data_IF_722665822096
#
_entry.id   IF_722665822096
#
_cell.length_a   1.000
_cell.length_b   1.000
_cell.length_c   1.000
_cell.angle_alpha   90.00
_cell.angle_beta   90.00
_cell.angle_gamma   90.00
#
_symmetry.space_group_name_H-M   'P 1'
#
loop_
_entity.id
_entity.type
_entity.pdbx_description
1 polymer ?
#
# COMPACT_ATOMS: atom_id res chain seq x y z
N UNK A 1 -1.06 -59.54 9.27
CA UNK A 1 -0.21 -58.88 10.11
C UNK A 1 1.16 -58.41 9.35
N UNK A 2 1.67 -58.19 7.94
CA UNK A 2 2.72 -58.10 7.68
C UNK A 2 2.86 -57.14 6.88
N UNK A 3 1.57 -56.78 6.21
CA UNK A 3 0.36 -55.72 5.25
C UNK A 3 0.16 -54.49 6.42
N UNK A 4 -0.79 -54.80 7.64
CA UNK A 4 -0.64 -53.44 8.59
C UNK A 4 0.40 -52.75 8.73
N UNK A 5 0.99 -53.64 9.18
CA UNK A 5 2.58 -53.10 9.69
C UNK A 5 3.02 -52.34 9.04
N UNK A 6 3.73 -52.67 7.37
CA UNK A 6 4.01 -51.83 6.42
C UNK A 6 3.03 -50.75 6.19
N UNK A 7 1.62 -50.87 5.74
CA UNK A 7 0.59 -49.75 5.93
C UNK A 7 0.95 -48.53 6.94
N UNK A 8 1.44 -48.67 7.93
CA UNK A 8 1.53 -47.91 9.26
C UNK A 8 2.73 -47.03 8.91
N UNK A 9 4.12 -48.15 8.64
CA UNK A 9 4.79 -47.10 8.90
C UNK A 9 5.09 -46.00 6.80
N UNK A 10 4.49 -46.85 5.96
CA UNK A 10 4.08 -45.71 5.03
C UNK A 10 3.68 -44.50 4.92
N UNK A 11 2.66 -44.63 6.22
CA UNK A 11 1.55 -43.89 6.71
C UNK A 11 2.61 -43.04 7.88
N UNK A 12 3.36 -43.41 8.65
CA UNK A 12 4.17 -42.56 9.43
C UNK A 12 4.99 -41.72 8.66
N UNK A 13 5.58 -42.07 7.41
CA UNK A 13 6.41 -41.86 6.27
C UNK A 13 5.65 -40.30 5.67
N UNK A 14 4.64 -40.62 5.94
CA UNK A 14 3.70 -39.02 4.89
C UNK A 14 3.10 -38.74 6.19
N UNK A 15 3.34 -38.61 7.04
CA UNK A 15 2.84 -38.06 8.33
C UNK A 15 3.64 -36.88 8.52
N UNK A 16 5.18 -37.82 8.60
CA UNK A 16 6.59 -36.54 8.77
C UNK A 16 6.90 -35.96 7.85
N UNK A 17 6.04 -36.05 6.69
CA UNK A 17 6.71 -35.63 5.15
C UNK A 17 5.75 -33.89 5.43
N UNK A 18 4.40 -34.26 6.41
CA UNK A 18 3.54 -33.48 6.30
C UNK A 18 4.14 -32.68 7.62
N UNK A 19 4.73 -33.13 8.34
CA UNK A 19 5.23 -32.24 9.80
C UNK A 19 6.38 -31.04 8.85
N UNK A 20 7.35 -31.87 8.19
CA UNK A 20 8.05 -31.00 7.19
C UNK A 20 7.43 -29.69 6.71
N UNK A 21 6.56 -30.41 5.36
CA UNK A 21 6.01 -29.73 4.70
C UNK A 21 5.42 -28.05 5.97
N UNK A 22 4.50 -28.20 6.48
CA UNK A 22 4.04 -27.24 7.68
C UNK A 22 5.05 -26.49 8.46
N UNK A 23 6.05 -27.05 8.54
CA UNK A 23 7.05 -25.98 9.31
C UNK A 23 7.72 -25.25 8.31
N UNK A 24 7.95 -25.63 7.17
CA UNK A 24 8.51 -24.87 6.16
C UNK A 24 7.21 -23.93 5.46
N UNK A 25 5.87 -23.80 5.44
CA UNK A 25 4.98 -22.69 5.31
C UNK A 25 4.47 -21.81 6.40
N UNK A 26 4.61 -22.44 7.73
CA UNK A 26 4.45 -21.74 9.09
C UNK A 26 5.33 -20.87 9.19
N UNK A 27 6.62 -21.17 8.63
CA UNK A 27 7.70 -20.16 9.11
C UNK A 27 7.98 -18.94 8.05
N UNK A 28 7.15 -19.48 6.78
CA UNK A 28 6.66 -18.38 5.59
C UNK A 28 6.19 -16.89 5.62
N UNK A 29 4.95 -17.30 7.19
CA UNK A 29 3.29 -16.90 6.55
C UNK A 29 3.19 -15.80 7.42
N UNK A 30 4.64 -14.80 7.81
CA UNK A 30 4.69 -13.14 7.97
C UNK A 30 3.71 -12.87 9.85
N UNK A 31 4.83 -12.65 10.58
CA UNK A 31 5.10 -11.24 11.42
C UNK A 31 4.36 -11.70 12.54
N UNK A 32 2.68 -11.66 13.10
CA UNK A 32 2.77 -11.83 14.47
C UNK A 32 3.06 -13.08 14.96
N UNK A 33 3.92 -12.77 16.67
CA UNK A 33 4.46 -13.75 17.41
C UNK A 33 3.10 -15.17 18.21
N UNK A 34 2.14 -14.81 18.30
CA UNK A 34 1.21 -15.63 18.71
C UNK A 34 0.65 -16.73 17.40
N UNK A 35 1.04 -16.42 16.22
CA UNK A 35 0.97 -17.23 14.45
C UNK A 35 2.30 -18.20 14.95
N UNK A 36 3.12 -17.64 15.17
CA UNK A 36 4.47 -18.51 15.33
C UNK A 36 4.55 -19.55 16.36
N UNK A 37 4.18 -19.44 17.86
CA UNK A 37 3.56 -19.99 18.81
C UNK A 37 3.04 -20.67 18.94
N UNK A 38 1.78 -21.05 17.80
CA UNK A 38 0.72 -21.64 17.60
C UNK A 38 0.97 -22.62 16.87
N UNK A 39 2.05 -22.47 15.41
CA UNK A 39 2.63 -23.19 14.65
C UNK A 39 3.56 -24.16 15.35
N UNK A 40 4.50 -23.74 15.96
CA UNK A 40 5.47 -24.42 16.57
C UNK A 40 5.12 -25.41 17.68
N UNK A 41 4.08 -25.04 18.63
CA UNK A 41 2.75 -26.08 19.22
C UNK A 41 2.49 -26.99 18.53
N UNK A 42 1.80 -26.79 17.38
CA UNK A 42 1.17 -28.02 16.14
C UNK A 42 2.87 -29.04 15.88
N UNK A 43 3.75 -28.28 16.03
CA UNK A 43 4.91 -29.08 15.08
C UNK A 43 5.20 -29.88 16.35
N UNK A 44 5.27 -29.85 17.54
CA UNK A 44 6.10 -30.00 18.64
C UNK A 44 4.79 -31.21 18.95
N UNK A 45 3.49 -30.85 19.19
CA UNK A 45 2.37 -32.56 19.71
C UNK A 45 2.79 -33.16 18.12
N UNK A 46 2.47 -32.95 17.25
CA UNK A 46 2.81 -33.47 15.63
C UNK A 46 3.85 -34.70 16.14
N UNK A 47 4.94 -34.13 16.35
CA UNK A 47 5.94 -34.83 16.64
C UNK A 47 5.99 -36.26 17.61
N UNK A 48 6.00 -35.74 18.91
CA UNK A 48 5.37 -36.05 20.01
C UNK A 48 4.20 -37.51 19.29
N UNK A 49 3.52 -36.93 18.76
CA UNK A 49 2.46 -37.96 18.26
C UNK A 49 2.75 -39.18 17.57
N UNK A 50 4.34 -38.60 16.29
CA UNK A 50 4.79 -39.56 15.74
C UNK A 50 5.40 -40.46 16.55
N UNK A 51 6.61 -40.30 17.69
CA UNK A 51 6.80 -40.92 18.56
C UNK A 51 6.22 -42.02 19.02
N UNK A 52 5.06 -41.01 19.34
CA UNK A 52 3.97 -42.14 20.30
C UNK A 52 3.24 -43.46 18.95
N UNK A 53 3.05 -43.38 18.60
CA UNK A 53 2.51 -43.89 17.35
C UNK A 53 3.49 -44.91 16.50
N UNK A 54 4.34 -44.40 16.63
CA UNK A 54 5.84 -45.51 16.51
C UNK A 54 6.17 -46.59 17.44
N UNK A 55 6.02 -46.37 18.53
CA UNK A 55 6.09 -46.70 19.50
C UNK A 55 5.06 -48.13 19.80
N UNK A 56 3.51 -47.51 19.87
CA UNK A 56 2.40 -48.97 19.58
C UNK A 56 2.23 -49.64 18.18
N UNK A 57 2.65 -49.01 17.36
CA UNK A 57 3.45 -50.19 16.11
C UNK A 57 4.43 -50.95 16.02
N UNK A 58 5.49 -50.95 17.53
CA UNK A 58 6.29 -51.70 17.51
C UNK A 58 5.66 -53.27 18.34
N UNK A 59 4.44 -52.93 18.96
CA UNK A 59 3.94 -53.85 19.88
C UNK A 59 3.67 -55.10 19.27
N UNK A 60 3.00 -56.53 19.36
CA UNK A 60 2.82 -57.13 18.99
C UNK A 60 1.15 -57.74 18.54
N UNK A 61 0.49 -57.40 19.23
CA UNK A 61 -0.95 -56.89 19.22
C UNK A 61 -1.33 -56.30 18.03
N UNK A 62 -2.67 -56.91 17.39
CA UNK A 62 -3.59 -56.41 16.30
C UNK A 62 -4.36 -54.87 16.96
N UNK A 63 -4.53 -54.96 18.43
CA UNK A 63 -5.49 -53.55 18.28
C UNK A 63 -4.38 -52.21 18.21
N UNK A 64 -3.58 -52.36 18.67
CA UNK A 64 -2.83 -51.12 18.87
C UNK A 64 -1.95 -50.57 17.30
N UNK A 65 -2.29 -51.51 16.35
CA UNK A 65 -1.77 -51.40 15.25
C UNK A 65 -3.06 -50.88 14.33
N UNK A 66 -4.22 -51.55 14.63
CA UNK A 66 -5.80 -51.11 14.02
C UNK A 66 -5.61 -49.27 14.44
N UNK A 67 -5.67 -49.10 16.23
CA UNK A 67 -5.33 -48.01 16.77
C UNK A 67 -4.29 -46.94 15.77
N UNK A 68 -3.18 -46.99 15.46
CA UNK A 68 -2.42 -46.66 15.06
C UNK A 68 -2.65 -46.18 13.53
N UNK A 69 -3.44 -47.03 12.47
CA UNK A 69 -3.91 -47.09 11.54
C UNK A 69 -4.65 -46.02 11.64
N UNK A 70 -6.03 -45.48 12.42
CA UNK A 70 -6.75 -44.68 12.76
C UNK A 70 -6.22 -43.47 13.17
N UNK A 71 -5.35 -43.32 13.82
CA UNK A 71 -4.73 -41.89 14.66
C UNK A 71 -3.86 -41.36 13.61
N UNK A 72 -3.31 -41.79 12.68
CA UNK A 72 -2.61 -41.74 11.83
C UNK A 72 -3.78 -41.08 10.50
N UNK A 73 -4.47 -41.64 10.07
CA UNK A 73 -5.63 -41.16 8.54
C UNK A 73 -6.31 -40.21 8.99
N UNK A 74 -6.67 -39.40 10.19
CA UNK A 74 -7.14 -38.48 10.23
C UNK A 74 -6.95 -37.34 10.07
N UNK A 75 -5.79 -37.12 10.85
CA UNK A 75 -4.42 -35.57 10.65
C UNK A 75 -4.25 -35.57 9.42
N UNK A 76 -3.67 -37.06 8.22
CA UNK A 76 -3.72 -37.27 7.16
C UNK A 76 -3.92 -36.33 6.30
N UNK A 77 -5.81 -36.95 6.47
CA UNK A 77 -6.95 -36.60 5.40
C UNK A 77 -7.20 -34.94 6.16
N UNK A 78 -7.16 -34.38 7.01
CA UNK A 78 -7.24 -33.29 7.23
C UNK A 78 -6.48 -32.07 6.96
N UNK A 79 -5.11 -32.35 7.00
CA UNK A 79 -4.01 -32.12 6.81
C UNK A 79 -3.53 -31.95 5.35
N UNK A 80 -3.72 -33.08 4.57
CA UNK A 80 -4.03 -32.42 3.26
C UNK A 80 -4.97 -31.72 2.26
N UNK A 81 -6.01 -32.09 2.55
CA UNK A 81 -7.24 -31.11 2.64
C UNK A 81 -6.76 -29.62 2.78
N UNK A 82 -6.43 -29.31 3.84
CA UNK A 82 -5.82 -27.96 3.71
C UNK A 82 -4.44 -27.56 3.01
N UNK A 83 -3.85 -28.28 3.37
CA UNK A 83 -2.19 -28.25 2.48
C UNK A 83 -2.77 -28.15 0.92
N UNK A 84 -3.27 -28.86 0.24
CA UNK A 84 -4.02 -28.82 -1.27
C UNK A 84 -4.67 -27.60 -1.48
N UNK A 85 -5.66 -27.30 -0.78
CA UNK A 85 -6.52 -25.63 -0.21
C UNK A 85 -5.19 -24.81 -0.49
N UNK A 86 -4.88 -24.43 0.52
CA UNK A 86 -3.06 -23.49 0.85
C UNK A 86 -2.61 -23.29 -0.51
N UNK A 87 -2.63 -25.01 -1.28
CA UNK A 87 -1.23 -24.58 -2.33
C UNK A 87 -1.83 -24.17 -3.26
N UNK A 88 -3.35 -24.48 -3.56
CA UNK A 88 -3.93 -23.87 -4.90
C UNK A 88 -4.23 -22.77 -4.61
N UNK A 89 -5.00 -22.13 -3.53
CA UNK A 89 -4.99 -20.88 -3.21
C UNK A 89 -4.07 -19.77 -3.45
N UNK A 90 -2.45 -20.33 -3.19
CA UNK A 90 -1.26 -19.58 -3.13
C UNK A 90 -0.96 -19.63 -4.64
N UNK A 91 -1.26 -20.46 -5.38
CA UNK A 91 -1.02 -20.75 -7.25
C UNK A 91 -2.07 -19.26 -7.60
N UNK A 92 -3.44 -19.46 -7.07
CA UNK A 92 -4.31 -18.46 -7.61
C UNK A 92 -3.72 -16.75 -6.68
N UNK A 93 -3.68 -16.94 -6.07
CA UNK A 93 -2.91 -15.55 -5.55
C UNK A 93 -1.62 -14.91 -6.28
N UNK A 94 -0.41 -16.20 -6.54
CA UNK A 94 0.53 -15.83 -7.40
C UNK A 94 0.00 -15.20 -8.98
N UNK A 95 -0.89 -15.78 -9.78
CA UNK A 95 -1.31 -16.06 -10.66
C UNK A 95 -2.09 -14.16 -10.71
N UNK A 96 -2.67 -13.71 -9.66
CA UNK A 96 -3.28 -12.45 -9.18
C UNK A 96 -2.10 -11.12 -9.24
N UNK A 97 -1.28 -11.79 -8.74
CA UNK A 97 -0.54 -10.56 -8.27
C UNK A 97 0.33 -10.87 -9.80
N UNK A 98 0.80 -11.69 -10.70
CA UNK A 98 1.65 -11.37 -11.74
C UNK A 98 0.92 -10.63 -12.83
N UNK A 99 -0.55 -10.88 -12.78
CA UNK A 99 -1.62 -10.22 -13.34
C UNK A 99 -1.47 -8.90 -13.17
N UNK A 100 -1.28 -8.61 -11.71
CA UNK A 100 -1.47 -7.01 -11.48
C UNK A 100 -0.26 -6.77 -12.27
N UNK A 101 1.29 -6.95 -12.14
CA UNK A 101 2.15 -6.45 -12.20
C UNK A 101 2.50 -6.50 -13.70
N UNK A 102 1.88 -7.22 -14.71
CA UNK A 102 1.70 -7.03 -16.20
C UNK A 102 0.94 -6.24 -16.25
N UNK A 103 0.11 -6.34 -16.01
CA UNK A 103 -1.81 -5.39 -16.52
C UNK A 103 -2.65 -6.50 -17.10
N UNK A 104 -2.27 -8.00 -17.07
CA UNK A 104 -3.37 -8.78 -17.65
C UNK A 104 -4.49 -9.01 -16.54
N UNK A 105 -4.40 -8.42 -15.48
CA UNK A 105 -5.57 -8.70 -14.28
C UNK A 105 -6.50 -7.29 -14.59
N UNK A 106 -5.95 -6.47 -15.23
CA UNK A 106 -6.33 -4.90 -15.01
C UNK A 106 -7.95 -4.61 -16.57
N UNK A 107 -6.86 -5.17 -17.55
CA UNK A 107 -6.88 -5.24 -19.20
C UNK A 107 -7.60 -6.41 -19.87
N UNK A 108 -9.17 -6.51 -19.78
CA UNK A 108 -9.33 -7.60 -20.60
C UNK A 108 -8.63 -7.58 -22.23
N UNK A 109 -8.68 -6.48 -22.97
CA UNK A 109 -8.43 -6.44 -24.62
C UNK A 109 -7.04 -6.94 -24.40
N UNK A 110 -6.59 -7.27 -25.48
CA UNK A 110 -5.61 -7.56 -26.08
C UNK A 110 -4.36 -6.27 -26.04
N UNK A 111 -4.97 -5.50 -27.05
CA UNK A 111 -3.71 -4.30 -26.93
C UNK A 111 -3.80 -3.52 -25.65
N UNK A 112 -4.41 -3.39 -24.61
CA UNK A 112 -4.04 -2.61 -23.67
C UNK A 112 -2.83 -3.69 -22.81
N UNK A 113 -3.43 -4.89 -23.07
CA UNK A 113 -2.46 -5.52 -22.17
C UNK A 113 -0.94 -5.16 -23.32
N UNK A 114 -0.82 -5.98 -24.18
CA UNK A 114 0.25 -5.61 -24.61
C UNK A 114 1.34 -4.59 -24.34
N UNK A 115 0.37 -3.41 -23.83
CA UNK A 115 1.18 -1.51 -23.65
C UNK A 115 1.44 -1.86 -22.49
N UNK A 116 0.41 -2.75 -21.38
CA UNK A 116 0.71 -2.90 -19.87
C UNK A 116 2.10 -3.75 -19.69
N UNK A 117 2.42 -4.67 -20.33
CA UNK A 117 3.28 -5.32 -20.56
C UNK A 117 4.67 -4.60 -21.12
N UNK A 118 4.56 -3.73 -21.90
CA UNK A 118 5.86 -2.87 -22.26
C UNK A 118 5.79 -1.63 -20.76
N UNK A 119 4.96 -1.58 -20.89
CA UNK A 119 5.11 -0.35 -19.31
C UNK A 119 5.94 -1.43 -18.19
N UNK A 120 5.12 -2.50 -18.01
CA UNK A 120 5.96 -3.62 -17.49
C UNK A 120 7.28 -3.54 -17.47
N UNK A 121 7.76 -3.69 -18.65
CA UNK A 121 9.44 -4.16 -18.93
C UNK A 121 10.12 -2.94 -19.09
N UNK A 122 9.51 -1.75 -19.00
CA UNK A 122 9.64 -0.68 -19.29
C UNK A 122 10.28 -0.21 -20.50
N UNK A 123 9.99 -0.46 -21.48
CA UNK A 123 10.51 -1.20 -22.65
C UNK A 123 9.34 0.16 -23.87
N UNK A 124 9.89 1.49 -23.69
CA UNK A 124 9.15 2.85 -24.08
C UNK A 124 9.30 2.33 -25.70
N UNK A 125 10.29 1.80 -26.10
CA UNK A 125 10.07 1.69 -27.96
C UNK A 125 8.34 0.91 -28.20
N UNK A 126 8.48 -0.21 -27.71
CA UNK A 126 7.37 -0.91 -27.82
C UNK A 126 6.50 -0.45 -27.48
N UNK A 127 6.26 0.82 -26.37
CA UNK A 127 4.95 1.45 -26.00
C UNK A 127 4.39 2.28 -26.80
N UNK A 128 5.78 2.62 -27.27
CA UNK A 128 5.27 3.68 -28.37
C UNK A 128 5.01 3.44 -30.00
N UNK A 129 5.71 2.19 -30.03
CA UNK A 129 5.14 1.24 -31.71
C UNK A 129 3.33 1.19 -31.48
N UNK A 130 3.03 0.60 -30.22
CA UNK A 130 1.69 -0.16 -29.74
C UNK A 130 0.96 1.15 -29.51
N UNK A 131 1.09 2.57 -29.65
CA UNK A 131 0.24 3.39 -29.77
C UNK A 131 0.41 4.31 -31.09
N UNK A 132 1.10 3.84 -32.29
CA UNK A 132 0.84 4.46 -33.27
C UNK A 132 -0.40 4.54 -34.27
N UNK A 133 -1.00 3.45 -34.03
CA UNK A 133 -2.35 3.19 -34.17
C UNK A 133 -3.56 3.71 -32.53
N UNK A 134 -4.68 4.82 -33.70
CA UNK A 134 -5.54 4.90 -32.46
C UNK A 134 -6.12 3.41 -31.41
N UNK A 135 -6.22 3.87 -30.31
CA UNK A 135 -6.74 3.31 -29.47
C UNK A 135 -8.18 3.95 -28.65
N UNK A 136 -8.94 3.50 -29.09
CA UNK A 136 -10.40 3.96 -28.36
C UNK A 136 -10.50 4.44 -27.33
N UNK A 137 -10.00 2.67 -26.42
CA UNK A 137 -10.65 2.11 -25.24
C UNK A 137 -9.00 2.87 -24.13
N UNK A 138 -8.22 3.94 -24.46
CA UNK A 138 -7.25 4.07 -23.68
C UNK A 138 -7.32 4.88 -22.67
N UNK A 139 -8.56 5.91 -22.39
CA UNK A 139 -8.76 6.12 -21.44
C UNK A 139 -10.34 5.51 -20.77
N UNK A 140 -10.66 4.24 -21.05
CA UNK A 140 -11.62 3.31 -20.36
C UNK A 140 -10.68 2.56 -19.25
N UNK A 141 -12.06 2.40 -18.12
CA UNK A 141 -11.40 1.96 -17.11
C UNK A 141 -11.54 0.74 -17.19
N UNK A 142 -10.38 -0.51 -16.41
CA UNK A 142 -10.43 -1.58 -16.58
C UNK A 142 -11.19 -2.50 -15.40
N UNK A 143 -10.13 -3.85 -14.84
CA UNK A 143 -10.77 -4.16 -13.30
C UNK A 143 -10.20 -2.74 -12.50
N UNK A 144 -10.72 -2.96 -11.25
CA UNK A 144 -11.04 -1.82 -10.50
C UNK A 144 -11.42 -0.63 -10.83
N UNK A 145 -11.48 -0.09 -11.51
CA UNK A 145 -11.62 1.37 -12.18
C UNK A 145 -10.31 1.80 -12.66
N UNK A 146 -9.46 0.99 -12.94
CA UNK A 146 -7.94 1.45 -13.47
C UNK A 146 -7.83 2.08 -15.29
N UNK A 147 -7.44 2.97 -15.49
CA UNK A 147 -6.96 3.66 -17.10
C UNK A 147 -5.51 2.95 -17.00
N UNK A 148 -5.46 3.03 -18.31
CA UNK A 148 -3.67 2.84 -18.84
C UNK A 148 -2.84 4.18 -18.00
N UNK A 149 -3.01 4.45 -17.87
CA UNK A 149 -2.53 5.78 -17.65
C UNK A 149 -2.03 5.84 -15.54
N UNK A 150 -3.60 4.97 -15.03
CA UNK A 150 -3.61 4.74 -13.98
C UNK A 150 -1.97 3.67 -13.26
N UNK A 151 -2.48 2.55 -13.95
CA UNK A 151 -1.29 1.36 -14.18
C UNK A 151 -0.05 1.79 -14.50
N UNK A 152 0.39 2.88 -15.24
CA UNK A 152 1.96 3.39 -15.50
C UNK A 152 1.92 4.38 -14.21
N UNK A 153 1.21 5.33 -13.61
CA UNK A 153 1.70 5.81 -12.22
C UNK A 153 1.79 5.33 -11.19
N UNK A 154 0.82 3.79 -11.25
CA UNK A 154 0.97 3.28 -9.77
C UNK A 154 1.96 2.35 -9.83
N UNK A 155 2.72 1.90 -11.52
CA UNK A 155 4.21 1.79 -11.36
C UNK A 155 4.85 2.61 -10.95
N UNK A 156 5.25 3.57 -10.96
CA UNK A 156 5.88 4.88 -10.19
C UNK A 156 5.90 4.94 -9.13
N UNK A 157 4.91 4.18 -8.64
CA UNK A 157 5.11 3.66 -6.63
C UNK A 157 5.78 2.94 -6.47
N UNK A 158 7.02 3.51 -5.88
CA UNK A 158 8.07 2.73 -4.81
C UNK A 158 9.24 2.22 -5.95
N UNK A 159 9.18 3.12 -7.03
CA UNK A 159 10.53 3.64 -7.74
C UNK A 159 11.29 4.25 -7.66
N UNK A 160 12.50 3.93 -7.54
CA UNK A 160 13.78 5.01 -6.82
C UNK A 160 14.26 6.24 -8.03
N UNK A 161 13.55 5.76 -8.62
CA UNK A 161 14.23 5.87 -10.53
C UNK A 161 12.78 6.46 -11.06
N UNK A 162 11.98 7.18 -11.26
CA UNK A 162 10.82 8.12 -11.67
C UNK A 162 11.18 8.33 -12.74
N UNK A 163 12.23 8.43 -13.85
CA UNK A 163 12.21 9.05 -14.80
C UNK A 163 11.71 8.22 -16.14
N UNK A 164 11.82 6.72 -15.68
CA UNK A 164 11.28 5.82 -16.70
C UNK A 164 9.77 5.74 -16.64
N UNK A 165 9.02 6.01 -15.54
CA UNK A 165 7.59 5.60 -14.95
C UNK A 165 7.23 7.27 -15.61
N UNK A 166 8.07 8.49 -15.44
CA UNK A 166 7.16 9.79 -16.18
C UNK A 166 7.70 9.86 -17.73
N UNK A 167 8.88 8.85 -18.13
CA UNK A 167 9.10 8.61 -20.23
C UNK A 167 7.45 7.97 -20.26
N UNK A 168 7.09 6.68 -19.91
CA UNK A 168 5.68 6.39 -19.92
C UNK A 168 4.69 6.78 -19.96
N UNK A 169 4.23 7.94 -18.91
CA UNK A 169 3.43 8.51 -18.55
C UNK A 169 3.06 9.55 -19.70
N UNK A 170 4.27 10.23 -19.75
CA UNK A 170 4.44 11.19 -20.99
C UNK A 170 3.89 10.71 -22.06
N UNK A 171 4.21 9.24 -22.32
CA UNK A 171 4.10 9.13 -24.08
C UNK A 171 2.59 8.88 -24.28
N UNK A 172 2.03 8.22 -22.88
CA UNK A 172 0.53 7.62 -22.98
C UNK A 172 -0.20 9.12 -23.16
N UNK A 173 -0.04 10.51 -22.58
CA UNK A 173 -0.52 11.66 -22.60
C UNK A 173 -0.30 11.71 -23.76
N UNK A 174 0.51 12.31 -24.60
CA UNK A 174 1.15 12.59 -25.52
C UNK A 174 0.31 11.37 -27.40
N UNK A 175 -0.28 11.27 -27.08
CA UNK A 175 -1.09 9.40 -27.58
C UNK A 175 -2.85 9.85 -26.82
N UNK A 176 -3.14 10.91 -26.36
CA UNK A 176 -4.59 11.30 -25.60
C UNK A 176 -4.90 10.59 -24.41
N UNK A 177 -4.05 10.09 -23.77
CA UNK A 177 -4.35 9.65 -22.38
C UNK A 177 -4.64 10.75 -21.35
N UNK A 178 -5.95 10.98 -20.80
CA UNK A 178 -6.18 11.90 -20.14
C UNK A 178 -6.03 11.94 -18.49
N UNK A 179 -5.67 12.77 -18.10
CA UNK A 179 -6.38 12.55 -15.89
C UNK A 179 -7.73 12.26 -15.73
N UNK A 180 -8.30 13.05 -16.36
CA UNK A 180 -9.54 13.24 -16.52
C UNK A 180 -10.66 11.87 -16.86
N UNK A 181 -11.66 11.02 -16.17
CA UNK A 181 -12.41 10.06 -17.50
C UNK A 181 -13.87 10.14 -17.09
N UNK A 182 -14.49 9.91 -18.27
CA UNK A 182 -16.30 9.39 -17.13
C UNK A 182 -16.35 8.68 -16.54
N UNK A 183 -15.77 7.96 -15.60
CA UNK A 183 -16.00 6.69 -14.66
C UNK A 183 -16.12 8.01 -13.75
N UNK A 184 -17.24 7.72 -12.80
CA UNK A 184 -17.88 8.28 -11.48
C UNK A 184 -16.83 7.51 -10.57
N UNK A 185 -16.83 6.04 -10.31
CA UNK A 185 -16.09 5.35 -9.41
C UNK A 185 -14.43 5.24 -9.29
N UNK A 186 -13.98 6.31 -10.27
CA UNK A 186 -12.37 6.35 -10.76
C UNK A 186 -11.90 7.79 -9.52
N UNK A 187 -11.14 7.47 -9.03
CA UNK A 187 -10.17 8.42 -7.89
C UNK A 187 -9.12 9.13 -9.53
N UNK A 188 -8.95 10.35 -9.54
CA UNK A 188 -8.32 10.58 -10.20
C UNK A 188 -6.42 10.59 -9.90
N UNK A 189 -5.85 10.31 -10.91
CA UNK A 189 -4.82 9.59 -11.36
C UNK A 189 -3.81 10.05 -10.11
N UNK A 190 -3.71 11.38 -10.03
CA UNK A 190 -2.65 12.22 -9.50
C UNK A 190 -3.28 11.75 -7.87
N UNK A 191 -4.24 11.62 -7.33
CA UNK A 191 -5.09 11.84 -5.79
C UNK A 191 -4.47 9.99 -5.31
N UNK A 192 -4.69 9.16 -6.50
CA UNK A 192 -4.60 7.61 -6.43
C UNK A 192 -3.01 7.10 -6.26
N UNK A 193 -1.99 8.30 -6.52
CA UNK A 193 -0.63 7.63 -6.13
C UNK A 193 0.04 8.75 -5.37
N UNK A 194 -0.33 10.00 -4.98
CA UNK A 194 -0.12 10.78 -4.40
C UNK A 194 0.98 10.11 -3.03
N UNK A 195 0.09 9.72 -2.22
CA UNK A 195 1.14 9.26 -1.26
C UNK A 195 2.36 8.66 -1.06
N UNK A 196 1.85 7.19 -2.49
CA UNK A 196 3.26 6.37 -2.71
C UNK A 196 4.16 6.72 -3.55
N UNK A 197 3.77 7.91 -4.69
CA UNK A 197 4.87 8.25 -5.95
C UNK A 197 5.62 9.13 -4.96
N UNK A 198 7.10 9.20 -5.69
CA UNK A 198 8.10 10.30 -5.90
C UNK A 198 7.43 11.50 -6.13
N UNK A 199 8.21 12.78 -5.16
CA UNK A 199 7.38 13.96 -5.29
C UNK A 199 7.46 14.54 -6.69
N UNK A 200 8.54 14.34 -7.57
CA UNK A 200 8.96 14.30 -8.55
C UNK A 200 7.41 14.05 -9.83
N UNK A 201 6.90 12.61 -9.77
CA UNK A 201 5.54 12.15 -10.11
C UNK A 201 4.47 12.71 -10.61
N UNK A 202 4.57 13.54 -8.96
CA UNK A 202 3.44 14.13 -8.55
C UNK A 202 3.44 15.94 -9.10
N UNK A 203 4.70 16.20 -9.11
CA UNK A 203 4.97 17.52 -9.97
C UNK A 203 4.88 17.32 -11.68
N UNK A 204 4.94 16.08 -12.13
CA UNK A 204 4.84 15.86 -13.34
C UNK A 204 3.40 15.90 -13.83
N UNK A 205 2.53 15.30 -13.03
CA UNK A 205 0.88 15.48 -13.07
C UNK A 205 0.26 16.87 -13.02
N UNK A 206 0.85 17.57 -11.96
CA UNK A 206 0.35 18.78 -11.72
C UNK A 206 0.97 19.81 -13.25
N UNK A 207 1.89 19.53 -13.68
CA UNK A 207 2.60 20.62 -14.61
C UNK A 207 1.69 20.06 -15.88
N UNK A 208 1.05 18.73 -15.91
CA UNK A 208 0.07 18.34 -17.01
C UNK A 208 -1.21 18.53 -16.61
N UNK A 209 -1.43 19.25 -15.84
CA UNK A 209 -2.65 20.34 -15.59
C UNK A 209 -3.91 19.43 -14.19
N UNK A 210 -3.31 18.64 -13.17
CA UNK A 210 -3.68 17.50 -12.93
C UNK A 210 -4.42 18.81 -11.81
N UNK A 211 -5.65 18.48 -11.34
CA UNK A 211 -6.03 19.43 -9.92
C UNK A 211 -5.45 18.84 -8.82
N UNK A 212 -4.70 20.05 -8.11
CA UNK A 212 -4.28 20.27 -6.83
C UNK A 212 -5.48 20.28 -5.64
N UNK A 213 -6.58 20.55 -6.06
CA UNK A 213 -7.46 19.94 -5.00
C UNK A 213 -8.63 19.40 -5.28
N UNK A 214 -7.99 17.82 -6.23
CA UNK A 214 -8.77 16.61 -6.28
C UNK A 214 -9.02 16.07 -5.18
N UNK A 215 -10.23 15.26 -5.13
CA UNK A 215 -10.55 14.05 -4.09
C UNK A 215 -10.67 12.96 -4.54
N UNK A 216 -10.47 12.34 -3.34
CA UNK A 216 -11.16 11.11 -3.00
C UNK A 216 -12.58 10.91 -3.09
N UNK A 217 -13.37 9.40 -3.21
CA UNK A 217 -14.47 9.53 -3.70
C UNK A 217 -15.21 9.63 -2.24
N UNK A 218 -14.89 9.42 -1.43
CA UNK A 218 -15.49 10.15 0.01
C UNK A 218 -15.02 11.59 0.79
N UNK A 219 -14.86 12.18 -0.64
CA UNK A 219 -14.93 13.50 -0.22
C UNK A 219 -13.38 14.26 0.32
N UNK A 220 -11.83 13.27 0.53
CA UNK A 220 -10.39 13.40 1.29
C UNK A 220 -9.89 14.20 -0.10
N UNK A 221 -9.54 15.75 0.38
CA UNK A 221 -8.63 16.18 -0.52
C UNK A 221 -6.98 15.61 -1.02
N UNK A 222 -6.91 15.86 -1.98
CA UNK A 222 -5.50 14.97 -1.86
C UNK A 222 -4.44 15.24 -1.29
N UNK A 223 -4.44 16.76 -0.11
CA UNK A 223 -3.22 17.74 0.10
C UNK A 223 -3.83 16.14 1.81
N UNK A 224 -4.78 15.92 2.13
CA UNK A 224 -4.58 14.71 3.54
C UNK A 224 -4.60 13.69 2.68
N UNK A 225 -4.13 13.28 1.68
CA UNK A 225 -3.61 11.77 0.74
C UNK A 225 -2.41 11.52 1.55
N UNK A 226 -1.48 12.90 1.61
CA UNK A 226 -0.11 12.81 1.59
C UNK A 226 0.58 13.04 2.97
N UNK A 227 -0.19 13.67 3.86
CA UNK A 227 0.04 14.26 5.29
C UNK A 227 0.28 13.02 6.14
N UNK A 228 0.05 11.76 6.11
CA UNK A 228 -0.24 10.41 7.16
C UNK A 228 1.15 10.10 6.13
N UNK A 229 2.01 10.20 5.47
CA UNK A 229 3.19 9.10 5.24
C UNK A 229 4.30 10.14 5.36
N UNK A 230 5.01 9.42 5.66
CA UNK A 230 6.74 10.52 5.69
C UNK A 230 7.49 10.80 4.72
N UNK A 231 7.15 9.73 3.68
CA UNK A 231 8.00 9.32 2.35
C UNK A 231 8.00 10.96 1.31
N UNK A 232 8.52 12.04 1.48
CA UNK A 232 8.75 13.17 0.72
C UNK A 232 7.45 14.34 0.79
N UNK A 233 7.13 14.04 2.16
CA UNK A 233 5.95 14.26 2.75
C UNK A 233 5.79 16.44 2.29
N UNK A 234 6.69 16.84 2.67
CA UNK A 234 6.84 18.15 3.03
C UNK A 234 7.63 18.96 1.66
N UNK A 235 7.83 17.81 0.46
CA UNK A 235 8.03 18.40 -0.71
C UNK A 235 6.96 18.02 -1.44
N UNK A 236 6.18 17.30 -1.13
CA UNK A 236 4.74 17.06 -2.06
C UNK A 236 3.67 17.98 -1.67
N UNK A 237 4.09 18.22 -0.42
CA UNK A 237 3.02 19.31 0.43
C UNK A 237 3.02 20.66 -0.22
N UNK A 238 4.52 21.13 -0.18
CA UNK A 238 4.95 22.23 -1.01
C UNK A 238 4.73 22.63 -2.16
N UNK A 239 4.89 20.87 -3.32
CA UNK A 239 4.05 21.23 -4.48
C UNK A 239 2.72 21.26 -4.66
N UNK A 240 1.45 20.55 -3.93
CA UNK A 240 0.24 20.62 -3.87
C UNK A 240 -0.28 22.40 -3.88
N UNK A 241 0.76 22.56 -2.81
CA UNK A 241 0.15 24.11 -2.30
C UNK A 241 1.13 24.75 -3.44
N UNK A 242 1.83 25.39 -4.26
CA UNK A 242 2.38 26.42 -4.96
C UNK A 242 1.57 25.52 -6.11
N UNK A 243 1.17 24.69 -6.61
CA UNK A 243 0.17 24.84 -7.84
C UNK A 243 -1.38 24.99 -7.52
N UNK A 244 -1.48 25.42 -5.86
CA UNK A 244 -2.60 26.20 -5.52
C UNK A 244 -4.16 25.21 -4.65
N UNK A 245 -3.25 24.56 -4.38
CA UNK A 245 -4.09 23.40 -3.36
C UNK A 245 -4.83 24.73 -1.91
N UNK A 246 -5.88 24.19 -1.94
CA UNK A 246 -6.44 25.07 -0.21
C UNK A 246 -5.51 24.42 0.66
N UNK A 247 -4.79 25.90 1.60
CA UNK A 247 -4.35 24.97 2.36
C UNK A 247 -5.40 25.03 3.89
N UNK A 248 -6.68 25.21 3.63
CA UNK A 248 -7.90 25.78 4.48
C UNK A 248 -9.05 24.19 3.73
N UNK A 249 -8.30 23.69 2.95
CA UNK A 249 -9.42 22.61 2.56
C UNK A 249 -10.19 21.53 3.72
N UNK A 250 -11.22 21.43 3.58
CA UNK A 250 -12.04 20.40 4.74
C UNK A 250 -11.67 18.93 4.14
N UNK A 251 -11.71 18.61 5.43
CA UNK A 251 -11.39 17.05 5.26
C UNK A 251 -12.54 16.17 5.84
N UNK A 252 -13.74 15.89 5.11
CA UNK A 252 -14.76 15.41 6.17
C UNK A 252 -14.58 14.50 6.78
N UNK A 253 -14.98 14.14 8.12
CA UNK A 253 -15.36 12.60 8.67
C UNK A 253 -16.36 11.87 8.05
N UNK A 254 -16.61 10.33 7.85
CA UNK A 254 -17.08 9.07 7.48
C UNK A 254 -18.69 9.93 7.69
N UNK A 255 -18.83 10.58 8.44
CA UNK A 255 -20.23 11.15 8.98
C UNK A 255 -20.85 12.22 7.97
N UNK A 256 -19.59 13.03 7.68
CA UNK A 256 -19.57 14.47 6.90
C UNK A 256 -20.31 15.71 7.93
N UNK A 257 -20.70 15.30 9.16
CA UNK A 257 -20.77 16.13 10.31
C UNK A 257 -19.62 17.05 10.89
N UNK A 258 -18.76 16.58 10.56
CA UNK A 258 -17.25 17.44 11.30
C UNK A 258 -16.24 17.44 9.89
N UNK A 259 -15.53 18.46 10.24
CA UNK A 259 -14.14 18.26 9.54
C UNK A 259 -12.75 18.63 10.31
N UNK A 260 -11.89 18.10 9.24
CA UNK A 260 -10.66 18.82 9.62
C UNK A 260 -9.95 19.36 8.85
N UNK A 261 -9.14 20.93 9.38
CA UNK A 261 -8.48 21.36 8.61
C UNK A 261 -7.13 20.99 8.27
N UNK A 262 -6.29 21.39 7.17
CA UNK A 262 -4.39 20.26 7.06
C UNK A 262 -3.46 20.97 8.11
N UNK A 263 -3.82 21.79 8.84
CA UNK A 263 -3.14 22.85 9.69
C UNK A 263 -3.32 22.15 11.62
N UNK A 264 -5.03 21.50 11.14
CA UNK A 264 -4.97 21.27 12.91
C UNK A 264 -4.60 19.51 12.62
N UNK A 265 -4.78 19.02 11.43
CA UNK A 265 -4.03 17.71 11.49
C UNK A 265 -2.29 17.59 11.52
N UNK A 266 -1.89 18.44 11.02
CA UNK A 266 -0.52 18.84 11.03
C UNK A 266 0.08 18.97 12.61
N UNK A 267 -0.96 19.67 13.48
CA UNK A 267 -0.59 20.69 14.90
C UNK A 267 -0.70 19.24 15.24
N UNK A 268 -1.34 18.34 15.64
CA UNK A 268 -2.18 17.46 16.64
C UNK A 268 -1.09 16.34 16.37
N UNK A 269 -0.38 15.97 14.80
CA UNK A 269 0.51 15.28 14.62
C UNK A 269 1.81 15.45 14.52
N UNK A 270 1.97 16.38 15.24
CA UNK A 270 3.59 17.28 15.95
C UNK A 270 4.52 17.44 14.28
N UNK A 271 3.92 17.43 13.25
CA UNK A 271 4.55 18.20 11.90
C UNK A 271 4.61 19.73 11.55
N UNK A 272 5.54 20.03 12.48
CA UNK A 272 5.76 21.59 12.39
C UNK A 272 6.60 22.11 11.40
N UNK A 273 7.14 21.55 10.52
CA UNK A 273 7.61 21.88 9.31
C UNK A 273 6.31 22.02 8.23
N UNK A 274 5.72 21.32 8.50
CA UNK A 274 4.26 21.44 7.08
C UNK A 274 3.24 22.16 7.71
N UNK A 275 3.33 22.50 9.09
CA UNK A 275 2.18 23.41 9.79
C UNK A 275 3.16 24.97 9.51
N UNK A 276 3.87 24.91 9.40
CA UNK A 276 4.82 26.43 9.29
C UNK A 276 4.74 26.70 7.37
N UNK A 277 4.82 25.65 6.64
CA UNK A 277 4.30 25.73 5.65
C UNK A 277 2.77 26.02 4.60
N UNK A 278 1.72 25.61 5.88
CA UNK A 278 0.20 25.57 5.82
C UNK A 278 0.54 27.20 6.24
N UNK A 279 0.96 27.76 6.79
CA UNK A 279 0.45 29.10 7.46
C UNK A 279 1.02 30.15 6.59
N UNK A 280 2.23 29.97 5.97
CA UNK A 280 3.22 30.21 5.08
C UNK A 280 2.34 30.50 3.98
N UNK A 281 1.06 29.58 3.35
CA UNK A 281 0.26 29.73 2.53
C UNK A 281 -0.94 29.51 2.58
N UNK A 282 -1.36 30.56 3.90
CA UNK A 282 -2.40 31.17 4.13
C UNK A 282 -3.54 29.96 4.95
N UNK A 283 -2.90 29.29 5.77
CA UNK A 283 -3.57 28.09 6.59
C UNK A 283 -3.97 29.22 8.06
N UNK A 284 -5.30 28.68 8.59
CA UNK A 284 -6.44 29.57 9.01
C UNK A 284 -5.75 29.04 10.76
N UNK A 285 -5.34 29.63 11.60
CA UNK A 285 -4.57 28.99 12.99
C UNK A 285 -5.48 29.20 13.69
N UNK A 286 -7.59 30.54 13.47
CA UNK A 286 -8.04 30.36 14.36
C UNK A 286 -9.21 29.42 14.00
N UNK A 287 -8.99 28.40 13.36
CA UNK A 287 -9.69 27.59 13.42
C UNK A 287 -10.20 26.49 14.66
N UNK A 288 -11.61 25.94 14.85
CA UNK A 288 -12.17 25.14 15.93
C UNK A 288 -12.24 24.19 15.31
N UNK A 289 -12.16 22.75 16.21
CA UNK A 289 -12.94 22.08 15.85
C UNK A 289 -14.61 21.78 16.20
N UNK A 290 -15.52 21.13 15.71
CA UNK A 290 -16.70 21.03 16.70
C UNK A 290 -16.75 20.76 18.21
N UNK A 291 -15.77 20.05 18.50
CA UNK A 291 -15.54 19.64 19.77
C UNK A 291 -15.12 20.83 20.62
N UNK A 292 -14.81 22.21 19.73
CA UNK A 292 -14.18 23.31 21.01
C UNK A 292 -13.00 23.23 20.89
N UNK A 293 -11.68 22.48 20.18
CA UNK A 293 -10.42 22.21 20.24
C UNK A 293 -10.24 23.60 19.14
N UNK A 294 -9.24 24.66 19.39
CA UNK A 294 -8.09 25.55 18.92
C UNK A 294 -7.27 25.27 18.63
N UNK A 295 -7.08 25.28 17.24
CA UNK A 295 -5.37 25.00 16.21
C UNK A 295 -4.18 25.55 16.27
N UNK A 296 -4.45 27.15 17.01
CA UNK A 296 -4.08 27.96 17.69
C UNK A 296 -3.19 27.09 19.07
N UNK A 297 -4.24 27.04 20.23
CA UNK A 297 -3.75 26.35 21.13
C UNK A 297 -2.87 25.36 20.95
N UNK A 298 -2.76 23.90 20.30
CA UNK A 298 -1.79 23.15 19.44
C UNK A 298 -0.64 23.84 19.49
N UNK A 299 -0.82 24.44 18.36
CA UNK A 299 0.21 24.97 17.87
C UNK A 299 1.54 26.11 18.90
N UNK A 300 0.45 26.24 20.06
CA UNK A 300 1.52 26.90 21.16
C UNK A 300 1.90 26.04 22.23
N UNK A 301 0.91 25.49 22.52
CA UNK A 301 2.11 23.74 23.59
C UNK A 301 2.65 23.06 23.08
N UNK A 302 2.61 22.42 22.28
CA UNK A 302 2.99 21.29 21.56
C UNK A 302 4.47 21.60 20.47
N UNK A 303 4.35 22.67 20.02
CA UNK A 303 5.65 23.31 19.56
C UNK A 303 5.71 24.65 18.93
N UNK A 304 7.16 25.57 19.39
CA UNK A 304 6.59 27.18 18.90
C UNK A 304 6.65 27.63 17.84
N UNK A 305 5.46 27.29 17.37
CA UNK A 305 5.11 27.55 16.34
C UNK A 305 4.18 29.02 16.48
N UNK A 306 4.03 29.66 17.04
CA UNK A 306 3.17 30.56 16.77
C UNK A 306 3.00 31.44 18.58
N UNK A 307 3.34 32.44 18.84
CA UNK A 307 3.28 32.98 20.34
C UNK A 307 1.50 33.35 20.50
N UNK A 308 1.36 33.54 21.72
CA UNK A 308 -0.21 33.17 22.15
C UNK A 308 -0.41 34.51 22.11
N UNK A 309 0.21 36.02 21.91
CA UNK A 309 -0.11 37.18 21.49
C UNK A 309 0.33 37.93 19.96
N UNK A 310 0.88 36.88 19.31
CA UNK A 310 1.54 37.38 18.24
C UNK A 310 0.50 37.60 16.96
N UNK A 311 0.44 38.44 15.96
CA UNK A 311 -0.11 38.65 14.85
C UNK A 311 0.52 37.60 13.56
N UNK A 312 -0.03 36.94 13.02
CA UNK A 312 0.14 35.56 12.09
C UNK A 312 1.14 36.59 11.62
N UNK A 313 1.09 37.00 10.82
CA UNK A 313 1.76 38.13 10.15
C UNK A 313 3.92 38.27 10.56
N UNK A 314 3.66 38.85 11.89
CA UNK A 314 4.55 38.79 12.89
C UNK A 314 5.29 37.84 13.01
N UNK A 315 4.60 36.49 13.55
CA UNK A 315 4.98 35.52 14.03
C UNK A 315 6.03 34.45 12.59
N UNK A 316 5.21 34.53 11.43
CA UNK A 316 5.91 34.11 10.04
C UNK A 316 6.78 34.78 9.56
N UNK A 317 7.22 35.98 9.76
CA UNK A 317 8.46 36.82 9.92
C UNK A 317 9.73 36.67 10.75
N UNK A 318 9.26 36.62 11.80
CA UNK A 318 10.25 36.27 12.94
C UNK A 318 11.10 34.60 12.57
N UNK A 319 9.87 33.76 12.52
CA UNK A 319 10.13 32.43 12.02
C UNK A 319 11.67 32.57 10.51
N UNK A 320 11.14 33.05 9.77
CA UNK A 320 11.79 33.34 8.57
C UNK A 320 13.07 33.85 8.63
N UNK A 321 13.40 34.81 9.40
CA UNK A 321 14.74 35.60 9.81
C UNK A 321 15.01 34.71 10.61
N UNK A 322 14.62 33.75 11.69
CA UNK A 322 15.48 32.75 12.38
C UNK A 322 16.15 31.82 11.36
N UNK A 323 15.29 31.27 10.57
CA UNK A 323 16.18 30.19 9.40
C UNK A 323 17.13 30.72 8.27
N UNK A 324 17.08 31.91 7.97
CA UNK A 324 18.12 33.23 7.28
C UNK A 324 19.09 32.89 7.87
N UNK A 325 19.04 33.42 9.05
CA UNK A 325 20.48 33.42 9.93
C UNK A 325 20.73 32.12 10.72
N UNK A 326 20.40 30.72 10.62
CA UNK A 326 20.97 29.58 10.25
C UNK A 326 21.74 29.26 9.21
N UNK A 327 21.01 29.69 7.86
CA UNK A 327 21.79 29.19 6.82
C UNK A 327 22.58 30.01 6.00
N UNK A 328 23.56 31.57 7.13
CA UNK A 328 24.59 31.83 6.70
C UNK A 328 25.71 31.20 7.00
N UNK A 329 26.23 30.65 6.22
CA UNK A 329 27.76 29.54 7.01
C UNK A 329 28.76 30.40 7.75
N UNK A 330 29.04 29.80 8.76
CA UNK A 330 30.31 30.58 9.65
C UNK A 330 31.60 30.77 8.34
N UNK A 331 31.31 32.45 8.55
CA UNK A 331 32.37 33.55 8.17
C UNK A 331 33.72 32.66 8.61
N UNK A 332 34.65 32.52 7.12
CA UNK A 332 36.23 32.00 7.36
C UNK A 332 36.65 33.04 8.33
#
# INVERSE_FOLDING_TARGET
MKTLLFTNWTLMGLYALLLIYLSTTLSNSGTDAAGRGLALGYLVIGAILLVAVAGLNLLPFRTSRIGVLLALVVPLVLGARQGIGQFLAGREDEKIERGRADGTYYFPDARRRELAAAMASDDLTRLRNGLQSPLPTLNDSGTDHLTLLDFAALRAAGSDHPEAAIQCLDVLMEHGATLETADSLRVPTSVLVAWQCPAAVLHFFLKKGANPNAKRLEGTPILFTILPHERERLAKLKLLLDYGADPNAPNPDALGDEYVTPLFYAAQQGMWDECLLLLEKGADANYRTPQGIDVRKILVEQGHVLPENADLSEALNALKNDKEQQATPPAL
#
